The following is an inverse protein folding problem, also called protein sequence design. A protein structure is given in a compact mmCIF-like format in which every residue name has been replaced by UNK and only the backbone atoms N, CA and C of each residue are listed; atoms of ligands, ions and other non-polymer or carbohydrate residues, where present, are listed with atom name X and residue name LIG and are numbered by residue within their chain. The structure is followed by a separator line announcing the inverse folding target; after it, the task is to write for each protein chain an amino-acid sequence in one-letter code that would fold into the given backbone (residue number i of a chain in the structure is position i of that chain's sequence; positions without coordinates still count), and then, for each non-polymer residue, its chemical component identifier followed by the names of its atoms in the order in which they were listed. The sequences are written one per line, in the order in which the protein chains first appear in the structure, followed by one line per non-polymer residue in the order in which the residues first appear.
data_IF_548410611139
#
_entry.id   IF_548410611139
#
_cell.length_a   1.000
_cell.length_b   1.000
_cell.length_c   1.000
_cell.angle_alpha   90.00
_cell.angle_beta   90.00
_cell.angle_gamma   90.00
#
_symmetry.space_group_name_H-M   'P 1'
#
loop_
_entity.id
_entity.type
_entity.pdbx_description
1 polymer ?
#
# COMPACT_ATOMS: atom_id res chain seq x y z
N UNK A 1 -42.08 -7.63 58.36
CA UNK A 1 -40.46 -7.39 57.59
C UNK A 1 -40.16 -8.34 56.70
N UNK A 2 -40.86 -8.12 55.18
CA UNK A 2 -40.11 -9.49 54.63
C UNK A 2 -39.01 -8.11 53.79
N UNK A 3 -38.04 -8.50 54.01
CA UNK A 3 -36.94 -7.78 52.74
C UNK A 3 -36.70 -8.95 51.33
N UNK A 4 -37.47 -8.19 50.13
CA UNK A 4 -37.26 -8.88 49.16
C UNK A 4 -35.89 -8.79 48.32
N UNK A 5 -34.91 -10.03 48.27
CA UNK A 5 -33.75 -9.88 47.24
C UNK A 5 -33.68 -9.73 45.94
N UNK A 6 -33.26 -8.18 45.59
CA UNK A 6 -33.28 -8.00 44.20
C UNK A 6 -32.31 -8.34 43.29
N UNK A 7 -32.51 -8.93 42.47
CA UNK A 7 -31.90 -9.81 41.84
C UNK A 7 -31.54 -9.00 40.34
N UNK A 8 -30.62 -8.39 40.25
CA UNK A 8 -30.15 -7.41 38.52
C UNK A 8 -29.62 -7.99 37.50
N UNK A 9 -30.51 -9.01 37.21
CA UNK A 9 -29.91 -9.88 35.86
C UNK A 9 -29.92 -8.67 35.10
N UNK A 10 -28.39 -8.18 34.82
CA UNK A 10 -27.66 -7.65 33.80
C UNK A 10 -27.85 -8.77 32.63
N UNK A 11 -28.84 -8.30 31.58
CA UNK A 11 -29.10 -8.77 30.51
C UNK A 11 -27.86 -8.14 29.43
N UNK A 12 -26.68 -9.30 29.14
CA UNK A 12 -25.66 -8.37 28.38
C UNK A 12 -26.46 -9.11 26.78
N UNK A 13 -27.26 -7.78 26.15
CA UNK A 13 -27.66 -8.20 24.44
C UNK A 13 -26.23 -8.27 24.04
N UNK A 14 -25.68 -9.32 23.10
CA UNK A 14 -24.68 -8.53 21.90
C UNK A 14 -25.31 -7.79 21.02
N UNK A 15 -24.76 -6.52 20.75
CA UNK A 15 -25.47 -6.33 19.40
C UNK A 15 -25.10 -6.59 18.15
N UNK A 16 -25.83 -7.75 17.79
CA UNK A 16 -26.50 -7.87 16.53
C UNK A 16 -26.21 -7.50 15.33
N UNK A 17 -25.54 -6.25 15.22
CA UNK A 17 -25.22 -5.36 13.98
C UNK A 17 -26.38 -5.80 12.96
N UNK A 18 -27.38 -5.96 12.70
CA UNK A 18 -27.84 -6.90 11.79
C UNK A 18 -27.32 -5.43 10.40
N UNK A 19 -27.12 -6.56 9.21
CA UNK A 19 -26.27 -6.36 8.30
C UNK A 19 -26.62 -5.03 7.20
N UNK A 20 -26.01 -3.75 6.84
CA UNK A 20 -26.09 -3.24 6.03
C UNK A 20 -26.27 -3.84 4.41
N UNK A 21 -27.15 -4.23 3.78
CA UNK A 21 -26.76 -4.51 2.23
C UNK A 21 -26.16 -6.07 2.27
N UNK A 22 -26.80 -7.34 2.93
CA UNK A 22 -26.82 -8.36 3.03
C UNK A 22 -25.06 -8.86 3.49
N UNK A 23 -23.92 -7.65 3.99
CA UNK A 23 -22.69 -8.39 4.29
C UNK A 23 -23.50 -8.61 5.81
N UNK A 24 -22.73 -9.82 6.35
CA UNK A 24 -22.54 -10.41 7.63
C UNK A 24 -21.24 -10.05 8.29
N UNK A 25 -20.67 -8.76 9.24
CA UNK A 25 -19.71 -9.36 9.74
C UNK A 25 -19.92 -9.94 10.69
N UNK A 26 -18.74 -10.76 10.93
CA UNK A 26 -18.37 -11.44 11.89
C UNK A 26 -17.16 -11.09 12.92
N UNK A 27 -16.44 -10.04 12.87
CA UNK A 27 -15.64 -9.60 13.32
C UNK A 27 -15.02 -7.87 12.74
N UNK A 28 -15.21 -7.46 13.63
CA UNK A 28 -14.37 -5.98 13.58
C UNK A 28 -13.34 -5.68 14.43
N UNK A 29 -11.95 -4.95 13.94
CA UNK A 29 -10.72 -4.86 14.67
C UNK A 29 -9.98 -3.51 14.43
N UNK A 30 -10.19 -2.55 14.93
CA UNK A 30 -9.45 -0.97 14.63
C UNK A 30 -8.01 -1.07 15.79
N UNK A 31 -7.43 -1.14 14.78
CA UNK A 31 -5.35 -0.81 15.03
C UNK A 31 -4.84 0.89 14.80
N UNK A 32 -4.19 1.38 16.21
CA UNK A 32 -3.79 2.91 15.88
C UNK A 32 -2.03 2.57 16.62
N UNK A 33 -1.83 3.71 16.25
CA UNK A 33 0.06 3.60 16.75
C UNK A 33 0.83 2.06 16.85
N UNK A 34 0.89 1.77 17.90
CA UNK A 34 1.73 1.05 18.21
C UNK A 34 1.06 -0.37 18.09
N UNK A 35 -0.79 -0.35 18.22
CA UNK A 35 -1.45 -1.31 18.06
C UNK A 35 -1.40 -1.94 16.58
N UNK A 36 -0.27 -1.45 15.54
CA UNK A 36 -0.54 -1.84 14.25
C UNK A 36 0.96 -3.06 14.56
N UNK A 37 1.61 -3.05 15.25
CA UNK A 37 2.87 -3.81 15.72
C UNK A 37 2.29 -5.93 15.62
N UNK A 38 1.31 -5.33 16.78
CA UNK A 38 0.93 -6.95 17.27
C UNK A 38 -0.22 -7.47 15.74
N UNK A 39 -0.66 -6.41 15.30
CA UNK A 39 -1.09 -6.59 13.76
C UNK A 39 -0.32 -7.75 12.82
N UNK A 40 0.39 -6.97 12.37
CA UNK A 40 1.35 -7.45 11.06
C UNK A 40 2.75 -8.12 11.36
N UNK A 41 3.05 -8.69 12.08
CA UNK A 41 4.28 -9.79 12.96
C UNK A 41 4.84 -9.22 11.84
N UNK A 42 5.75 -8.09 12.36
CA UNK A 42 7.16 -7.97 11.21
C UNK A 42 7.22 -6.90 10.08
N UNK A 43 5.72 -6.90 9.87
CA UNK A 43 5.46 -5.75 8.54
C UNK A 43 4.81 -4.64 8.42
N UNK A 44 4.90 -4.07 10.21
CA UNK A 44 4.38 -2.83 10.32
C UNK A 44 5.72 -1.41 10.26
N UNK A 45 6.63 -2.05 10.14
CA UNK A 45 7.51 -0.55 9.69
C UNK A 45 7.74 -0.11 8.32
N UNK A 46 7.27 -1.06 7.59
CA UNK A 46 7.44 -0.04 6.34
C UNK A 46 5.59 0.56 6.55
N UNK A 47 4.35 0.05 6.94
CA UNK A 47 3.67 0.93 7.00
C UNK A 47 3.92 2.27 8.02
N UNK A 48 4.49 2.15 9.11
CA UNK A 48 4.74 3.29 9.92
C UNK A 48 6.02 4.46 9.03
N UNK A 49 6.74 3.92 7.93
CA UNK A 49 7.20 4.62 7.16
C UNK A 49 6.19 5.58 6.61
N UNK A 50 5.34 5.16 5.97
CA UNK A 50 4.20 5.99 5.11
C UNK A 50 3.26 6.81 6.06
N UNK A 51 3.56 6.53 7.66
CA UNK A 51 2.66 7.68 8.73
C UNK A 51 1.24 7.12 8.33
N UNK A 52 0.92 5.77 8.78
CA UNK A 52 -0.16 4.82 8.82
C UNK A 52 -1.10 5.65 10.25
N UNK A 53 -2.39 6.01 10.27
CA UNK A 53 -2.39 6.30 11.52
C UNK A 53 -3.66 5.76 11.95
N UNK A 54 -4.53 4.94 11.03
CA UNK A 54 -5.24 3.73 11.73
C UNK A 54 -5.74 2.39 10.60
N UNK A 55 -6.23 1.54 11.00
CA UNK A 55 -6.11 0.42 10.46
C UNK A 55 -8.12 -0.34 10.97
N UNK A 56 -8.57 -0.18 9.61
CA UNK A 56 -9.43 -0.88 10.15
C UNK A 56 -9.72 -2.55 9.25
N UNK A 57 -9.97 -3.86 10.52
CA UNK A 57 -10.31 -4.98 9.61
C UNK A 57 -11.34 -5.07 10.39
N UNK A 58 -11.84 -5.69 8.72
CA UNK A 58 -13.03 -6.82 9.47
C UNK A 58 -13.41 -8.03 8.17
N UNK A 59 -13.62 -9.27 9.51
CA UNK A 59 -14.24 -10.43 8.84
C UNK A 59 -15.38 -10.48 8.59
N UNK A 60 -15.98 -11.03 7.36
CA UNK A 60 -17.61 -10.59 6.62
C UNK A 60 -17.39 -11.91 6.06
N UNK A 61 -18.92 -11.89 5.87
CA UNK A 61 -19.42 -12.87 4.85
C UNK A 61 -20.36 -12.07 3.99
N UNK A 62 -20.01 -12.39 2.24
CA UNK A 62 -20.88 -11.60 1.52
C UNK A 62 -21.39 -12.34 0.52
N UNK A 63 -22.29 -12.85 0.02
CA UNK A 63 -22.75 -13.59 -1.32
C UNK A 63 -22.59 -15.16 -0.80
N UNK A 64 -22.42 -15.43 0.62
CA UNK A 64 -21.53 -17.20 0.84
C UNK A 64 -20.66 -16.92 0.47
N UNK A 65 -19.53 -15.89 0.51
CA UNK A 65 -18.24 -16.39 0.57
C UNK A 65 -17.56 -15.43 1.62
N UNK A 66 -16.40 -15.52 2.01
CA UNK A 66 -15.75 -15.26 3.34
C UNK A 66 -14.93 -14.24 2.94
N UNK A 67 -14.08 -12.93 3.14
CA UNK A 67 -13.65 -12.09 2.72
C UNK A 67 -12.55 -11.33 4.55
N UNK A 68 -12.02 -11.22 3.78
CA UNK A 68 -11.20 -9.80 5.26
C UNK A 68 -10.82 -8.39 4.22
N UNK A 69 -11.17 -7.70 5.14
CA UNK A 69 -10.94 -6.07 4.29
C UNK A 69 -9.85 -5.63 5.56
N UNK A 70 -9.28 -5.08 4.84
CA UNK A 70 -8.59 -4.14 5.59
C UNK A 70 -8.07 -2.90 4.47
N UNK A 71 -8.50 -1.83 5.55
CA UNK A 71 -8.88 -0.21 5.69
C UNK A 71 -7.60 0.64 5.95
N UNK A 72 -6.54 0.68 5.32
CA UNK A 72 -5.23 1.99 6.04
C UNK A 72 -5.79 3.12 5.47
N UNK A 73 -5.65 3.68 7.02
CA UNK A 73 -5.59 5.63 6.62
C UNK A 73 -4.20 5.84 6.92
N UNK A 74 -3.84 6.57 5.56
CA UNK A 74 -2.79 7.13 5.29
C UNK A 74 -2.52 8.73 5.08
N UNK A 75 -1.24 9.69 5.47
CA UNK A 75 -1.77 11.02 5.18
C UNK A 75 -1.62 11.61 4.28
N UNK A 76 -1.38 11.02 3.04
CA UNK A 76 -2.04 11.33 1.43
C UNK A 76 -2.37 10.16 0.58
N UNK A 77 -2.97 10.75 -0.50
CA UNK A 77 -3.39 9.99 -1.72
C UNK A 77 -2.42 9.04 -2.18
N UNK A 78 -0.98 9.29 -1.81
CA UNK A 78 0.38 9.38 -2.85
C UNK A 78 0.54 8.10 -1.47
N UNK A 79 0.73 8.51 -0.01
CA UNK A 79 1.27 7.38 0.83
C UNK A 79 0.09 6.05 0.59
N UNK A 80 -1.13 6.15 -0.17
CA UNK A 80 -1.96 5.28 0.58
C UNK A 80 -1.27 4.31 -1.35
N UNK A 81 -1.06 5.24 -2.03
CA UNK A 81 -0.35 4.70 -3.53
C UNK A 81 1.10 3.97 -2.88
N UNK A 82 1.87 4.37 -2.27
CA UNK A 82 3.00 3.80 -1.66
C UNK A 82 2.86 2.69 -1.33
N UNK A 83 2.22 2.06 -0.30
CA UNK A 83 1.77 1.25 0.45
C UNK A 83 1.35 0.51 -0.48
N UNK A 84 0.26 0.97 -1.62
CA UNK A 84 -0.44 -0.24 -2.48
C UNK A 84 0.52 -0.57 -3.99
N UNK A 85 1.58 0.27 -3.90
CA UNK A 85 2.10 0.05 -5.07
C UNK A 85 3.86 -1.11 -4.89
N UNK A 86 3.84 -1.21 -3.83
CA UNK A 86 4.57 -2.22 -3.17
C UNK A 86 4.40 -3.58 -3.08
N UNK A 87 3.27 -3.37 -2.51
CA UNK A 87 2.06 -4.96 -2.28
C UNK A 87 1.41 -5.43 -3.17
N UNK A 88 1.12 -5.12 -4.24
CA UNK A 88 0.50 -5.71 -5.67
C UNK A 88 1.15 -6.49 -6.28
N UNK A 89 0.89 -7.83 -6.12
CA UNK A 89 1.30 -8.93 -7.31
C UNK A 89 0.67 -9.86 -8.25
N UNK A 90 0.70 -10.05 -8.95
CA UNK A 90 0.27 -10.54 -10.35
C UNK A 90 -1.18 -10.62 -10.90
N UNK A 91 -1.51 -9.23 -10.57
CA UNK A 91 -2.86 -8.57 -11.26
C UNK A 91 -3.07 -9.35 -12.40
N UNK A 92 -4.40 -9.70 -12.23
CA UNK A 92 -5.57 -9.85 -13.22
C UNK A 92 -6.06 -9.02 -14.51
N UNK A 93 -6.51 -8.18 -13.48
CA UNK A 93 -7.13 -6.84 -13.63
C UNK A 93 -6.45 -5.79 -12.74
N UNK A 94 -6.29 -4.43 -13.63
CA UNK A 94 -5.59 -3.45 -12.75
C UNK A 94 -6.74 -1.95 -13.74
N UNK A 95 -6.87 -1.23 -12.55
CA UNK A 95 -7.33 0.18 -13.08
C UNK A 95 -8.53 0.22 -13.42
N UNK A 96 -9.28 -0.31 -13.16
CA UNK A 96 -10.66 -0.59 -13.84
C UNK A 96 -11.50 -0.80 -13.16
N UNK A 97 -11.72 0.10 -11.98
CA UNK A 97 -12.97 0.46 -11.17
C UNK A 97 -13.36 1.34 -10.88
N UNK A 98 -12.78 2.50 -11.28
CA UNK A 98 -12.84 3.61 -11.54
C UNK A 98 -11.81 4.25 -10.25
N UNK A 99 -10.89 3.84 -10.14
CA UNK A 99 -10.01 4.04 -9.30
C UNK A 99 -8.79 3.32 -9.58
N UNK A 100 -7.34 3.48 -9.07
CA UNK A 100 -6.44 2.38 -8.80
C UNK A 100 -6.51 0.88 -8.31
N UNK A 101 -6.52 -0.17 -8.94
CA UNK A 101 -6.80 -1.18 -8.74
C UNK A 101 -6.27 -2.09 -8.72
N UNK A 102 -6.18 -3.49 -8.32
CA UNK A 102 -4.95 -4.58 -8.76
C UNK A 102 -6.10 -5.68 -8.53
N UNK A 103 -6.89 -6.75 -9.14
CA UNK A 103 -7.56 -7.72 -9.00
C UNK A 103 -6.64 -9.05 -8.63
N UNK A 104 -5.94 -9.41 -8.19
CA UNK A 104 -4.80 -10.63 -8.32
C UNK A 104 -6.23 -12.03 -7.79
N UNK A 105 -5.53 -13.30 -7.89
CA UNK A 105 -6.25 -14.51 -7.41
C UNK A 105 -6.69 -14.82 -6.68
N UNK A 106 -6.37 -13.73 -5.19
CA UNK A 106 -6.77 -13.86 -3.71
C UNK A 106 -7.23 -12.82 -2.91
N UNK A 107 -6.89 -11.46 -4.11
CA UNK A 107 -7.11 -10.71 -3.19
C UNK A 107 -7.10 -9.22 -4.10
N UNK A 108 -8.44 -8.55 -3.79
CA UNK A 108 -8.92 -7.20 -4.42
C UNK A 108 -8.05 -5.61 -3.28
N UNK A 109 -6.85 -5.07 -4.37
CA UNK A 109 -6.06 -4.18 -3.47
C UNK A 109 -6.63 -2.90 -4.05
N UNK A 110 -6.96 -1.89 -3.77
CA UNK A 110 -7.47 -0.37 -4.08
C UNK A 110 -6.37 0.53 -3.58
N UNK A 111 -6.56 1.95 -3.88
CA UNK A 111 -6.40 3.41 -3.93
C UNK A 111 -7.88 3.99 -3.83
N UNK A 112 -8.30 4.53 -2.48
CA UNK A 112 -9.27 5.59 -2.65
C UNK A 112 -9.16 6.77 -1.85
N UNK A 113 -8.91 7.81 -2.49
CA UNK A 113 -8.18 9.09 -1.98
C UNK A 113 -6.30 8.55 -0.69
N UNK A 114 -6.81 9.08 0.64
CA UNK A 114 -5.73 8.97 1.33
C UNK A 114 -5.58 7.60 1.69
N UNK A 115 -6.84 6.25 1.82
CA UNK A 115 -6.68 4.97 1.54
C UNK A 115 -6.07 4.46 1.35
N UNK A 116 -5.43 2.84 1.52
CA UNK A 116 -5.19 1.70 1.19
C UNK A 116 -5.90 0.86 1.34
N UNK A 117 -6.34 0.01 0.48
CA UNK A 117 -7.60 -1.09 0.77
C UNK A 117 -6.89 -2.52 0.16
N UNK A 118 -7.03 -3.67 0.64
CA UNK A 118 -6.62 -4.99 0.52
C UNK A 118 -8.00 -5.99 1.65
N UNK A 119 -8.56 -6.32 -0.10
CA UNK A 119 -9.71 -7.21 0.89
C UNK A 119 -9.30 -8.69 -0.05
N UNK A 120 -8.71 -9.47 1.11
CA UNK A 120 -8.43 -10.86 0.66
C UNK A 120 -9.83 -12.02 1.01
N UNK A 121 -9.90 -12.66 -0.25
CA UNK A 121 -10.63 -13.87 -0.29
C UNK A 121 -10.33 -15.24 -0.54
N UNK A 122 -9.72 -15.63 0.85
CA UNK A 122 -9.23 -17.25 0.48
C UNK A 122 -9.47 -18.45 -0.03
N UNK A 123 -11.30 -18.49 -0.63
CA UNK A 123 -11.29 -19.10 -1.83
C UNK A 123 -10.95 -19.11 -2.96
N UNK A 124 -10.38 -17.93 -3.45
CA UNK A 124 -9.78 -17.83 -4.74
C UNK A 124 -11.02 -18.22 -6.16
N UNK A 125 -12.32 -18.86 -5.46
CA UNK A 125 -13.46 -18.88 -6.26
C UNK A 125 -13.46 -17.71 -7.54
N UNK A 126 -14.17 -18.16 -8.57
CA UNK A 126 -15.20 -17.34 -9.28
C UNK A 126 -15.86 -16.39 -8.72
N UNK A 127 -16.74 -17.24 -7.65
CA UNK A 127 -17.69 -16.28 -6.98
C UNK A 127 -17.28 -15.15 -5.99
N UNK A 128 -16.04 -15.69 -5.79
CA UNK A 128 -15.46 -14.60 -4.73
C UNK A 128 -14.94 -13.40 -5.46
N UNK A 129 -14.26 -13.47 -6.76
CA UNK A 129 -13.48 -12.84 -7.35
C UNK A 129 -14.64 -11.79 -7.99
N UNK A 130 -16.13 -12.20 -8.60
CA UNK A 130 -16.82 -11.74 -9.14
C UNK A 130 -18.05 -10.42 -8.03
N UNK A 131 -17.87 -10.72 -6.89
CA UNK A 131 -18.84 -10.00 -5.44
C UNK A 131 -17.90 -9.31 -5.25
N UNK A 132 -16.36 -9.30 -5.07
CA UNK A 132 -15.52 -8.50 -4.09
C UNK A 132 -15.53 -7.11 -4.49
N UNK A 133 -15.39 -6.97 -6.64
CA UNK A 133 -15.91 -5.16 -6.48
C UNK A 133 -17.09 -4.91 -6.26
N UNK A 134 -18.53 -5.69 -5.48
CA UNK A 134 -19.44 -5.20 -5.06
C UNK A 134 -19.26 -4.67 -4.24
N UNK A 135 -18.90 -5.43 -3.03
CA UNK A 135 -18.46 -5.57 -1.80
C UNK A 135 -17.64 -4.26 -1.42
N UNK A 136 -16.59 -4.24 -2.03
CA UNK A 136 -15.59 -3.10 -1.65
C UNK A 136 -16.39 -1.94 -1.97
N UNK A 137 -17.38 -1.58 -2.88
CA UNK A 137 -18.55 -0.34 -2.93
C UNK A 137 -19.30 -0.41 -1.58
N UNK A 138 -19.75 -1.30 -0.83
CA UNK A 138 -19.86 -0.86 0.14
C UNK A 138 -19.53 -0.04 1.01
N UNK A 139 -18.35 0.15 0.96
CA UNK A 139 -17.12 0.04 2.06
C UNK A 139 -16.91 1.78 1.93
N UNK A 140 -16.57 1.79 0.40
CA UNK A 140 -15.67 3.04 -0.04
C UNK A 140 -16.15 3.27 -1.42
N UNK A 141 -16.56 4.76 -2.18
CA UNK A 141 -17.02 5.44 -3.26
C UNK A 141 -16.11 4.62 -4.27
N UNK A 142 -15.15 4.41 -4.43
CA UNK A 142 -14.19 4.13 -5.26
C UNK A 142 -14.80 4.74 -6.67
N UNK A 143 -14.97 6.25 -6.57
CA UNK A 143 -14.81 7.27 -7.71
C UNK A 143 -13.95 7.84 -8.17
N UNK A 144 -12.71 7.81 -7.97
CA UNK A 144 -11.49 7.82 -8.38
C UNK A 144 -10.78 9.30 -7.59
N UNK A 145 -11.75 9.98 -6.93
CA UNK A 145 -11.47 11.04 -6.42
C UNK A 145 -10.57 11.23 -5.17
N UNK A 146 -9.76 12.32 -5.56
CA UNK A 146 -8.50 12.38 -4.74
C UNK A 146 -7.56 11.68 -5.06
N UNK A 147 -7.14 11.02 -6.36
CA UNK A 147 -6.05 10.40 -6.60
C UNK A 147 -4.93 10.72 -6.14
N UNK A 148 -4.06 9.57 -6.10
CA UNK A 148 -2.48 10.16 -5.98
C UNK A 148 -2.38 10.97 -7.36
N UNK A 149 -1.21 12.18 -7.26
CA UNK A 149 -0.95 12.94 -8.33
C UNK A 149 0.40 12.49 -8.69
N UNK A 150 0.40 11.53 -9.55
CA UNK A 150 1.55 10.91 -10.33
C UNK A 150 1.86 12.09 -11.08
N UNK A 151 3.43 12.26 -11.08
CA UNK A 151 4.00 13.30 -11.86
C UNK A 151 4.32 13.20 -13.48
N UNK A 152 3.69 14.29 -14.18
CA UNK A 152 3.61 14.11 -15.69
C UNK A 152 5.07 13.38 -16.25
N UNK A 153 6.13 14.30 -15.46
CA UNK A 153 7.57 14.53 -16.42
C UNK A 153 7.68 12.47 -16.30
N UNK A 154 7.13 11.87 -15.59
CA UNK A 154 7.52 10.10 -15.84
C UNK A 154 6.84 9.84 -16.87
N UNK A 155 6.15 10.75 -17.48
CA UNK A 155 5.36 10.13 -18.86
C UNK A 155 4.82 8.90 -18.70
N UNK A 156 4.10 8.43 -18.06
CA UNK A 156 3.25 7.34 -17.58
C UNK A 156 2.13 7.81 -17.48
N UNK A 157 1.26 7.02 -18.32
CA UNK A 157 -0.25 6.47 -18.39
C UNK A 157 -0.87 5.46 -17.95
N UNK A 158 -2.34 5.60 -17.61
CA UNK A 158 -2.94 4.19 -16.94
C UNK A 158 -2.68 3.08 -17.55
N UNK A 159 -2.54 1.90 -17.16
CA UNK A 159 -2.09 1.42 -15.83
C UNK A 159 -1.46 1.68 -14.95
N UNK A 160 -1.23 2.77 -14.09
CA UNK A 160 -0.31 2.41 -12.95
C UNK A 160 0.20 2.05 -12.12
N UNK A 161 -1.24 0.86 -11.73
CA UNK A 161 -0.32 -0.06 -10.95
C UNK A 161 0.29 -1.35 -11.82
N UNK A 162 1.48 -1.54 -11.02
CA UNK A 162 2.87 -2.18 -11.49
C UNK A 162 3.34 -1.54 -12.42
N UNK A 163 3.46 -0.63 -13.07
CA UNK A 163 4.13 0.12 -13.69
C UNK A 163 4.65 1.48 -12.79
N UNK A 164 4.48 1.88 -12.24
CA UNK A 164 5.35 2.69 -11.26
C UNK A 164 4.78 2.57 -9.32
N UNK A 165 6.09 2.94 -8.49
CA UNK A 165 5.77 2.66 -7.40
C UNK A 165 6.15 4.30 -6.68
N UNK A 166 5.67 4.65 -5.41
CA UNK A 166 5.60 5.52 -5.02
C UNK A 166 6.80 5.12 -3.30
N UNK A 167 7.80 5.44 -3.20
CA UNK A 167 8.56 4.92 -2.09
C UNK A 167 9.06 6.31 -0.73
N UNK A 168 8.73 6.63 0.42
CA UNK A 168 8.58 7.32 1.03
C UNK A 168 9.70 7.17 1.94
N UNK A 169 10.47 6.49 1.42
CA UNK A 169 12.11 6.13 3.06
C UNK A 169 12.60 5.29 2.75
N UNK A 170 13.83 4.91 3.30
CA UNK A 170 14.73 3.84 3.65
C UNK A 170 14.07 2.57 2.99
N UNK A 171 13.39 2.08 3.98
CA UNK A 171 12.60 0.46 4.10
C UNK A 171 12.13 0.55 2.79
N UNK A 172 11.19 1.59 1.88
CA UNK A 172 10.75 1.28 0.54
C UNK A 172 11.28 1.49 -0.75
N UNK A 173 12.68 2.33 -0.36
CA UNK A 173 13.93 2.18 -1.18
C UNK A 173 14.32 1.10 -1.24
N UNK A 174 15.02 0.61 0.11
CA UNK A 174 15.49 -0.89 -0.35
C UNK A 174 14.57 -1.85 -0.78
N UNK A 175 13.10 -2.11 -0.20
CA UNK A 175 12.91 -3.00 -0.87
C UNK A 175 12.33 -2.61 -2.31
N UNK A 176 12.77 -1.55 -3.16
CA UNK A 176 12.22 -1.46 -4.73
C UNK A 176 13.80 -1.73 -5.13
N UNK A 177 14.72 -1.09 -4.92
CA UNK A 177 16.08 -0.68 -5.73
C UNK A 177 17.21 -0.82 -4.64
N UNK A 178 18.36 -1.98 -4.94
CA UNK A 178 19.29 -1.74 -3.69
C UNK A 178 20.42 -0.41 -4.41
N UNK A 179 20.36 -0.40 -5.54
CA UNK A 179 21.63 1.01 -6.09
C UNK A 179 21.06 2.02 -5.60
N UNK A 180 19.19 2.03 -5.72
CA UNK A 180 19.05 3.65 -5.32
C UNK A 180 18.86 3.88 -3.73
N UNK A 181 19.00 2.75 -3.07
CA UNK A 181 19.08 2.90 -1.63
C UNK A 181 20.46 3.22 -1.17
N UNK A 182 21.61 2.66 -2.10
CA UNK A 182 22.83 2.94 -1.76
C UNK A 182 23.64 5.01 -2.15
N UNK A 183 22.56 4.74 -3.36
CA UNK A 183 22.86 6.31 -3.80
C UNK A 183 22.19 7.18 -2.93
N UNK A 184 20.76 7.02 -1.99
CA UNK A 184 19.80 8.04 -1.53
C UNK A 184 20.92 7.97 0.32
N UNK A 185 21.78 6.85 0.20
CA UNK A 185 22.06 6.88 1.50
C UNK A 185 22.75 8.30 2.23
N UNK A 186 22.54 8.78 3.54
CA UNK A 186 22.57 10.21 3.76
C UNK A 186 22.28 11.30 3.04
N UNK A 187 20.89 11.04 2.16
CA UNK A 187 20.49 11.75 1.65
C UNK A 187 19.03 12.06 1.72
N UNK A 188 18.31 13.07 2.66
CA UNK A 188 17.12 13.09 3.15
C UNK A 188 16.22 13.15 2.48
N UNK A 189 15.37 12.70 1.78
CA UNK A 189 14.23 13.10 0.70
C UNK A 189 13.20 12.57 0.80
N UNK A 190 11.72 13.30 0.35
CA UNK A 190 10.92 13.23 1.34
C UNK A 190 9.54 12.11 0.09
N UNK A 191 10.00 11.76 -0.90
CA UNK A 191 9.54 10.65 -1.94
C UNK A 191 9.99 10.43 -3.01
N UNK A 192 9.79 9.25 -3.49
CA UNK A 192 10.61 8.64 -4.57
C UNK A 192 10.08 7.95 -5.16
N UNK A 193 9.30 8.71 -6.85
CA UNK A 193 8.72 7.80 -7.58
C UNK A 193 9.54 7.23 -8.88
N UNK A 194 9.67 5.90 -8.52
CA UNK A 194 9.92 4.54 -8.91
C UNK A 194 9.94 4.13 -10.23
N UNK A 195 10.29 4.06 -11.10
CA UNK A 195 9.53 3.10 -12.38
C UNK A 195 10.87 1.89 -12.65
N UNK A 196 10.73 0.68 -12.40
CA UNK A 196 11.62 -0.44 -13.27
C UNK A 196 11.51 -0.47 -14.01
N UNK A 197 12.61 -0.88 -15.37
CA UNK A 197 11.97 -2.07 -16.37
C UNK A 197 12.37 -2.96 -15.97
N UNK A 198 11.40 -3.81 -16.28
CA UNK A 198 11.21 -5.61 -15.86
C UNK A 198 11.88 -6.24 -16.63
N UNK A 199 12.78 -5.86 -17.96
CA UNK A 199 13.45 -6.57 -18.79
C UNK A 199 15.27 -6.37 -18.74
N UNK A 200 15.30 -5.16 -18.21
CA UNK A 200 16.77 -4.52 -17.87
C UNK A 200 16.69 -4.24 -17.00
N UNK A 201 18.11 -4.41 -15.93
CA UNK A 201 18.10 -3.81 -15.02
C UNK A 201 18.39 -2.15 -14.48
N UNK A 202 17.73 -1.49 -15.74
CA UNK A 202 17.80 -0.03 -15.93
C UNK A 202 16.54 0.05 -14.85
N UNK A 203 16.55 2.02 -14.20
CA UNK A 203 15.21 1.89 -13.23
C UNK A 203 15.06 3.73 -13.75
N UNK A 204 14.24 4.40 -13.62
CA UNK A 204 14.22 5.81 -13.37
C UNK A 204 13.11 6.67 -12.07
N UNK A 205 14.45 7.34 -11.51
CA UNK A 205 13.75 7.85 -10.31
C UNK A 205 13.72 9.07 -9.90
N UNK A 206 12.53 9.58 -9.98
CA UNK A 206 12.20 10.94 -9.45
C UNK A 206 12.07 11.51 -8.06
N UNK A 207 13.26 11.75 -7.25
CA UNK A 207 13.42 12.11 -6.15
C UNK A 207 13.28 13.55 -5.86
N UNK A 208 12.26 13.48 -4.78
CA UNK A 208 11.80 14.97 -4.04
C UNK A 208 13.01 14.68 -3.11
N UNK A 209 13.76 15.96 -2.60
CA UNK A 209 14.34 16.14 -0.98
C UNK A 209 14.19 16.91 -0.38
N UNK A 210 14.43 16.61 0.55
CA UNK A 210 14.40 17.83 2.10
C UNK A 210 14.40 19.10 2.07
N UNK A 211 15.73 19.27 1.02
CA UNK A 211 16.41 20.63 1.22
C UNK A 211 17.14 20.64 0.00
N UNK A 212 17.96 21.89 -0.02
CA UNK A 212 19.15 22.46 -1.19
C UNK A 212 20.47 21.74 -0.78
N UNK A 213 20.43 21.18 0.62
CA UNK A 213 21.81 20.77 0.79
C UNK A 213 21.60 19.18 0.53
N UNK A 214 20.59 18.35 0.66
CA UNK A 214 20.22 17.28 0.00
C UNK A 214 20.14 17.15 -1.68
N UNK A 215 19.92 18.24 -2.12
CA UNK A 215 20.08 18.05 -3.69
C UNK A 215 21.29 18.51 -3.88
N UNK A 216 22.37 19.16 -3.15
CA UNK A 216 23.42 19.30 -4.12
C UNK A 216 24.21 17.69 -3.40
N UNK A 217 24.44 17.49 -2.73
CA UNK A 217 24.97 16.20 -2.03
C UNK A 217 24.25 14.98 -3.16
N UNK A 218 23.27 14.92 -3.57
CA UNK A 218 22.79 14.02 -4.69
C UNK A 218 23.29 14.20 -5.79
N UNK A 219 23.14 15.58 -6.58
CA UNK A 219 23.53 15.79 -7.52
C UNK A 219 25.20 15.35 -7.38
N UNK A 220 26.04 15.97 -6.55
CA UNK A 220 27.79 15.06 -6.33
C UNK A 220 27.88 13.85 -6.94
N UNK A 221 26.58 12.93 -6.74
CA UNK A 221 26.72 11.39 -6.36
C UNK A 221 26.02 11.07 -7.89
N UNK A 222 25.52 11.83 -8.63
CA UNK A 222 24.89 11.12 -10.06
C UNK A 222 25.79 11.64 -11.11
N UNK A 223 26.39 10.84 -11.99
CA UNK A 223 26.81 11.58 -13.02
C UNK A 223 26.05 12.26 -13.99
N UNK A 224 26.25 13.27 -14.83
CA UNK A 224 25.71 14.06 -15.68
C UNK A 224 25.04 13.39 -16.64
N UNK A 225 25.55 12.03 -17.01
CA UNK A 225 24.59 11.41 -18.21
C UNK A 225 23.75 10.74 -17.91
N UNK A 226 23.31 10.52 -16.58
CA UNK A 226 22.39 9.76 -15.42
C UNK A 226 21.35 10.75 -15.32
N UNK A 227 21.26 11.86 -15.06
CA UNK A 227 20.61 13.12 -14.99
C UNK A 227 19.47 13.56 -16.03
N UNK A 228 18.30 13.33 -15.84
CA UNK A 228 17.30 13.59 -16.80
C UNK A 228 16.93 14.85 -17.23
N UNK A 229 16.37 15.26 -15.62
CA UNK A 229 16.01 16.73 -15.16
C UNK A 229 16.28 17.03 -14.04
N UNK A 230 16.62 18.34 -13.33
CA UNK A 230 16.56 18.87 -12.09
C UNK A 230 16.09 20.14 -11.69
N UNK A 231 15.23 20.49 -10.99
CA UNK A 231 14.04 21.25 -10.19
C UNK A 231 15.13 21.69 -8.82
N UNK A 232 14.41 22.26 -8.42
CA UNK A 232 14.69 23.36 -6.99
C UNK A 232 14.80 22.18 -5.74
N UNK A 233 13.43 21.32 -5.76
CA UNK A 233 13.48 20.50 -4.61
C UNK A 233 13.09 19.81 -5.30
N UNK A 234 13.49 19.05 -7.07
CA UNK A 234 13.62 17.53 -7.24
C UNK A 234 14.99 17.34 -8.16
N UNK A 235 15.14 15.70 -8.47
CA UNK A 235 16.05 15.52 -9.37
C UNK A 235 15.92 14.23 -9.95
N UNK A 236 15.45 14.13 -11.05
CA UNK A 236 14.81 12.97 -11.89
C UNK A 236 16.62 12.16 -12.17
N UNK A 237 16.41 10.95 -12.44
CA UNK A 237 18.01 9.99 -12.93
C UNK A 237 17.16 8.80 -13.42
N UNK A 238 18.21 8.74 -14.33
CA UNK A 238 18.13 6.69 -15.15
C UNK A 238 19.29 6.12 -14.24
N UNK A 239 18.94 5.20 -13.62
CA UNK A 239 19.60 4.21 -13.41
C UNK A 239 19.78 2.43 -13.52
N UNK A 240 20.90 2.23 -12.72
CA UNK A 240 20.98 1.00 -13.18
C UNK A 240 21.23 0.05 -11.95
N UNK A 241 20.24 -0.80 -11.90
CA UNK A 241 21.04 -2.07 -10.35
C UNK A 241 21.94 -3.07 -10.81
N UNK A 242 22.81 -2.56 -9.90
CA UNK A 242 24.23 -3.57 -10.08
C UNK A 242 23.87 -4.89 -9.73
N UNK A 243 24.54 -6.04 -10.29
CA UNK A 243 24.46 -7.12 -9.78
C UNK A 243 24.82 -7.56 -8.81
N UNK A 244 23.94 -7.84 -7.59
CA UNK A 244 24.34 -8.48 -6.40
C UNK A 244 25.55 -9.34 -7.03
N UNK A 245 27.09 -8.83 -6.34
CA UNK A 245 28.03 -10.00 -6.76
C UNK A 245 27.29 -10.70 -5.48
N UNK A 246 27.33 -12.65 -6.29
CA UNK A 246 26.70 -13.72 -6.14
C UNK A 246 27.27 -13.94 -4.53
N UNK A 247 26.27 -13.64 -3.54
CA UNK A 247 25.94 -13.77 -2.75
C UNK A 247 25.05 -15.30 -2.71
N UNK A 248 26.39 -16.28 -2.90
CA UNK A 248 26.12 -18.19 -2.33
C UNK A 248 25.13 -17.87 -1.53
N UNK A 249 23.85 -18.37 -1.81
CA UNK A 249 22.78 -18.37 -0.80
C UNK A 249 22.56 -19.98 -1.48
N UNK A 250 23.38 -20.54 -0.61
CA UNK A 250 23.33 -21.89 -0.02
C UNK A 250 21.59 -21.94 -0.12
N UNK A 251 21.90 -23.29 -1.05
CA UNK A 251 20.10 -23.83 -1.37
C UNK A 251 19.34 -24.52 -0.08
N UNK A 252 18.20 -23.67 0.03
CA UNK A 252 16.98 -23.98 0.87
C UNK A 252 16.03 -24.04 0.70
N UNK A 253 15.27 -24.85 -0.20
CA UNK A 253 14.22 -25.24 -0.55
C UNK A 253 13.50 -25.53 0.79
N UNK A 254 12.13 -25.25 0.76
CA UNK A 254 11.23 -25.48 1.66
C UNK A 254 9.95 -24.99 0.48
#
# INVERSE_FOLDING_TARGET
MRGLIRCCLFLCFPVLLWAQDGVQVKRERVFTGSGLYGFMNGGAEQFLEYGVSRLTARDVVYKGEDYTLEIYEMPSPEDAFGIYSLHIFKCERTDALGCIDCLSPYQLQAVVGNKYVSVVFSSGSSAAKDAVDELIRLYLPMDGKEAPQIPEILGIRSPYSGAVKYLRGPISVSSASTSLAELLEDCPFTGVWFVGDRKADDYQALIYVKDQEALKRLSEKIPVSSCIRQGDDFIYIKGTEEEAADEDHGDFGF
#
